data_IF_152933227204
#
_entry.id   IF_152933227204
#
_cell.length_a   1.000
_cell.length_b   1.000
_cell.length_c   1.000
_cell.angle_alpha   90.00
_cell.angle_beta   90.00
_cell.angle_gamma   90.00
#
_symmetry.space_group_name_H-M   'P 1'
#
loop_
_entity.id
_entity.type
_entity.pdbx_description
1 polymer ?
#
# COMPACT_ATOMS: atom_id res chain seq x y z
N UNK A 1 3.01 -29.05 -1.88
CA UNK A 1 2.45 -27.54 -1.22
C UNK A 1 3.85 -26.71 -1.69
N UNK A 2 3.90 -25.78 -2.61
CA UNK A 2 5.21 -24.95 -3.04
C UNK A 2 4.74 -24.00 -2.47
N UNK A 3 6.89 -24.47 -2.00
CA UNK A 3 7.53 -22.83 -1.16
C UNK A 3 7.53 -21.69 -2.38
N UNK A 4 6.59 -20.34 -2.23
CA UNK A 4 7.06 -19.25 -3.06
C UNK A 4 7.93 -18.49 -1.58
N UNK A 5 9.25 -18.92 -1.92
CA UNK A 5 10.22 -17.80 -1.46
C UNK A 5 10.25 -16.26 -1.94
N UNK A 6 9.86 -14.96 -1.08
CA UNK A 6 10.43 -14.01 -1.11
C UNK A 6 11.86 -13.75 -1.84
N UNK A 7 11.28 -13.20 -3.51
CA UNK A 7 12.72 -12.70 -3.86
C UNK A 7 12.94 -11.46 -3.03
N UNK A 8 14.38 -11.25 -2.96
CA UNK A 8 15.16 -10.25 -2.14
C UNK A 8 14.66 -8.86 -2.46
N UNK A 9 13.85 -8.63 -3.68
CA UNK A 9 12.91 -7.33 -3.86
C UNK A 9 12.01 -7.17 -3.45
N UNK A 10 11.36 -8.28 -3.34
CA UNK A 10 9.84 -8.08 -2.14
C UNK A 10 9.82 -7.85 -0.85
N UNK A 11 10.89 -8.69 -0.27
CA UNK A 11 11.48 -7.87 1.20
C UNK A 11 11.89 -6.38 1.28
N UNK A 12 12.72 -5.85 0.52
CA UNK A 12 12.98 -4.71 0.30
C UNK A 12 11.95 -3.94 -0.30
N UNK A 13 11.07 -4.06 -0.95
CA UNK A 13 9.82 -3.24 -1.20
C UNK A 13 8.61 -2.85 -0.18
N UNK A 14 8.58 -4.35 0.29
CA UNK A 14 7.55 -4.73 2.01
C UNK A 14 8.26 -3.84 2.68
N UNK A 15 9.52 -3.56 3.30
CA UNK A 15 9.98 -2.75 4.22
C UNK A 15 10.12 -1.24 3.70
N UNK A 16 9.93 -1.14 2.05
CA UNK A 16 9.84 0.33 1.69
C UNK A 16 8.16 0.76 2.37
N UNK A 17 7.31 0.08 1.70
CA UNK A 17 6.06 0.19 2.20
C UNK A 17 5.75 0.46 3.85
N UNK A 18 6.36 -0.33 4.28
CA UNK A 18 6.13 -0.70 5.93
C UNK A 18 6.95 0.85 6.63
N UNK A 19 8.07 1.20 6.07
CA UNK A 19 8.50 2.54 6.20
C UNK A 19 7.79 3.52 5.86
N UNK A 20 7.29 4.02 4.84
CA UNK A 20 6.39 4.96 4.00
C UNK A 20 4.87 4.79 5.02
N UNK A 21 4.77 3.87 5.51
CA UNK A 21 3.15 3.77 6.52
C UNK A 21 3.83 4.63 7.51
N UNK A 22 4.69 3.67 8.31
CA UNK A 22 5.27 4.13 9.51
C UNK A 22 5.65 5.69 9.88
N UNK A 23 5.76 6.35 8.63
CA UNK A 23 6.00 8.06 8.73
C UNK A 23 5.05 8.25 9.24
N UNK A 24 3.89 8.39 8.66
CA UNK A 24 2.55 9.15 8.57
C UNK A 24 1.55 7.97 8.69
N UNK A 25 0.68 7.22 9.95
CA UNK A 25 -0.44 5.94 9.66
C UNK A 25 -1.35 6.81 9.68
N UNK A 26 -1.05 8.04 10.34
CA UNK A 26 -2.25 8.38 9.76
C UNK A 26 -3.24 9.09 8.83
N UNK A 27 -2.05 9.04 7.90
CA UNK A 27 -2.53 9.60 6.63
C UNK A 27 -3.56 8.62 5.80
N UNK A 28 -3.93 8.68 4.63
CA UNK A 28 -5.09 8.01 3.56
C UNK A 28 -3.66 7.32 2.64
N UNK A 29 -3.67 6.41 2.51
CA UNK A 29 -3.00 5.69 1.93
C UNK A 29 -4.10 4.73 0.24
N UNK A 30 -3.51 5.47 -0.65
CA UNK A 30 -3.97 4.96 -2.45
C UNK A 30 -3.33 3.79 -2.68
N UNK A 31 -3.75 2.58 -3.07
CA UNK A 31 -2.65 1.72 -3.78
C UNK A 31 -3.32 1.63 -5.10
N UNK A 32 -2.57 1.77 -5.93
CA UNK A 32 -2.62 1.73 -7.48
C UNK A 32 -2.47 0.36 -8.07
N UNK A 33 -3.87 -0.16 -8.04
CA UNK A 33 -2.96 -1.77 -8.42
C UNK A 33 -2.68 -2.39 -9.85
N UNK A 34 -2.60 -1.16 -10.77
CA UNK A 34 -2.01 -1.75 -12.00
C UNK A 34 -0.70 -1.58 -12.37
N UNK A 35 -0.05 -0.20 -11.44
CA UNK A 35 0.97 -0.03 -11.22
C UNK A 35 2.14 -0.14 -10.23
N UNK A 36 1.69 -1.01 -9.08
CA UNK A 36 2.29 -1.35 -7.74
C UNK A 36 2.51 -0.01 -7.26
N UNK A 37 1.76 1.37 -7.57
CA UNK A 37 1.50 2.29 -6.94
C UNK A 37 1.15 2.50 -5.87
N UNK A 38 1.99 3.41 -4.33
CA UNK A 38 0.82 3.52 -3.38
C UNK A 38 1.66 5.03 -3.16
N UNK A 39 0.12 6.02 -2.92
CA UNK A 39 0.44 7.07 -3.02
C UNK A 39 -0.07 7.08 -1.37
N UNK A 40 0.42 8.31 -0.60
CA UNK A 40 0.17 8.79 0.61
C UNK A 40 -0.75 10.17 0.25
N UNK A 41 -1.88 10.47 0.85
CA UNK A 41 -2.32 11.51 1.12
C UNK A 41 -2.21 12.34 2.31
N UNK A 42 -1.38 12.92 2.27
CA UNK A 42 -1.10 13.70 3.48
C UNK A 42 -2.68 14.74 4.29
N UNK A 43 -2.29 14.71 5.56
CA UNK A 43 -3.27 16.18 5.94
C UNK A 43 -3.40 17.72 5.46
N UNK A 44 -2.12 18.12 4.57
CA UNK A 44 -1.95 19.03 4.45
C UNK A 44 -2.24 19.17 2.69
N UNK A 45 -3.18 18.00 2.47
CA UNK A 45 -3.38 17.91 0.64
C UNK A 45 -2.06 17.09 -0.18
N UNK A 46 -0.99 17.31 0.23
CA UNK A 46 0.45 16.35 -0.24
C UNK A 46 0.16 15.01 -0.75
N UNK A 47 0.20 14.83 -1.61
CA UNK A 47 -0.04 13.38 -2.42
C UNK A 47 1.59 13.07 -2.84
N UNK A 48 2.08 11.93 -1.81
CA UNK A 48 3.52 11.28 -2.49
C UNK A 48 3.44 10.22 -2.69
N UNK A 49 3.89 9.65 -3.51
CA UNK A 49 3.66 8.55 -4.31
C UNK A 49 4.98 7.27 -4.25
N UNK A 50 5.35 6.44 -3.96
CA UNK A 50 6.05 5.34 -3.63
C UNK A 50 5.47 4.17 -4.55
N UNK A 51 6.69 4.09 -5.59
CA UNK A 51 6.65 3.05 -6.78
C UNK A 51 7.47 1.63 -6.19
N UNK A 52 6.36 0.69 -5.55
CA UNK A 52 6.92 -1.14 -5.20
C UNK A 52 6.13 -1.86 -6.37
N UNK A 53 7.54 -2.51 -6.38
CA UNK A 53 7.29 -3.32 -7.56
C UNK A 53 6.90 -4.87 -6.65
N UNK A 54 5.83 -4.70 -5.95
CA UNK A 54 4.73 -6.16 -4.96
C UNK A 54 3.40 -6.25 -6.11
N UNK A 55 3.56 -7.60 -6.19
CA UNK A 55 1.57 -8.19 -5.99
C UNK A 55 0.97 -7.30 -5.44
N UNK A 56 -0.36 -6.80 -6.21
CA UNK A 56 -1.52 -6.27 -5.30
C UNK A 56 -1.92 -6.34 -3.92
N UNK A 57 -2.01 -8.29 -3.75
CA UNK A 57 -1.96 -9.16 -2.65
C UNK A 57 -1.11 -9.08 -1.51
N UNK A 58 0.27 -8.96 -2.01
CA UNK A 58 1.02 -8.97 -1.10
C UNK A 58 1.35 -7.43 -0.10
N UNK A 59 1.15 -6.43 -1.40
CA UNK A 59 0.91 -4.86 -0.70
C UNK A 59 -0.69 -5.08 -0.08
N UNK A 60 -1.26 -5.66 -0.21
CA UNK A 60 -2.37 -5.66 0.48
C UNK A 60 -2.73 -6.90 2.20
N UNK A 61 -2.16 -7.10 1.58
CA UNK A 61 -1.69 -8.64 3.11
C UNK A 61 -0.91 -7.73 4.08
N UNK A 62 0.08 -6.90 3.67
CA UNK A 62 1.23 -5.93 4.42
C UNK A 62 0.62 -4.78 4.96
N UNK A 63 -0.59 -4.04 4.31
CA UNK A 63 -1.33 -2.96 4.71
C UNK A 63 -2.30 -3.93 6.16
N UNK A 64 -2.55 -4.85 5.66
CA UNK A 64 -3.73 -5.81 6.48
C UNK A 64 -3.24 -5.75 7.90
N UNK A 65 -1.44 -6.58 7.88
CA UNK A 65 -0.75 -6.74 9.12
C UNK A 65 -0.18 -5.54 9.52
N UNK A 66 -0.66 -4.63 9.30
CA UNK A 66 -0.25 -3.43 9.80
C UNK A 66 -1.30 -2.26 10.44
N UNK A 67 -2.50 -2.85 10.60
CA UNK A 67 -3.61 -2.64 10.82
C UNK A 67 -4.01 -1.73 10.49
N UNK A 68 -4.03 -1.28 8.49
CA UNK A 68 -4.64 -0.88 8.39
C UNK A 68 -5.75 -1.47 7.34
N UNK A 69 -7.07 -0.71 7.55
CA UNK A 69 -8.14 -0.94 7.11
C UNK A 69 -8.09 -0.75 5.47
N UNK A 70 -8.17 -1.21 4.38
CA UNK A 70 -7.85 -1.17 3.04
C UNK A 70 -9.81 -1.34 2.59
N UNK A 71 -10.38 -0.04 1.53
CA UNK A 71 -11.56 -0.07 1.21
C UNK A 71 -11.47 0.72 -0.24
N UNK A 72 -12.49 0.02 -1.18
CA UNK A 72 -12.83 0.43 -2.58
C UNK A 72 -13.29 1.90 -2.28
N UNK A 73 -12.84 3.10 -2.62
CA UNK A 73 -14.00 4.33 -2.90
C UNK A 73 -14.87 4.27 -3.04
N UNK A 74 -15.75 4.93 -2.90
CA UNK A 74 -17.15 4.68 -3.11
C UNK A 74 -17.72 4.94 -4.49
N UNK A 75 -16.78 5.85 -5.25
CA UNK A 75 -16.66 6.37 -6.46
C UNK A 75 -16.46 5.30 -7.71
N UNK A 76 -17.20 4.47 -8.59
CA UNK A 76 -16.79 3.47 -9.18
C UNK A 76 -16.02 4.00 -10.58
N UNK A 77 -15.67 4.88 -10.84
CA UNK A 77 -14.65 5.19 -11.77
C UNK A 77 -13.11 5.34 -10.95
N UNK A 78 -12.95 5.14 -9.54
CA UNK A 78 -11.39 5.00 -8.97
C UNK A 78 -11.56 3.11 -9.00
N UNK A 79 -10.54 3.10 -8.94
CA UNK A 79 -10.02 1.55 -9.26
C UNK A 79 -8.47 1.31 -8.25
N UNK A 80 -8.68 2.74 -7.49
CA UNK A 80 -7.37 2.22 -6.69
C UNK A 80 -8.31 2.16 -4.78
N UNK A 81 -7.40 1.45 -4.29
CA UNK A 81 -7.99 0.76 -3.06
C UNK A 81 -7.05 2.13 -2.13
N UNK A 82 -8.29 2.47 -0.95
CA UNK A 82 -7.68 3.34 -0.14
C UNK A 82 -7.70 2.69 1.32
N UNK A 83 -6.54 2.68 1.79
CA UNK A 83 -5.92 2.04 2.91
C UNK A 83 -5.57 2.75 4.09
N UNK A 84 -6.29 2.96 5.33
CA UNK A 84 -6.18 3.70 6.70
C UNK A 84 -6.20 3.09 7.62
N UNK A 85 -5.25 3.43 8.34
CA UNK A 85 -4.94 3.16 9.83
C UNK A 85 -6.14 2.56 10.48
N UNK A 86 -7.04 1.84 10.98
CA UNK A 86 -7.85 1.23 12.18
C UNK A 86 -7.39 1.69 13.40
#
# INVERSE_FOLDING_TARGET
MSDQQPSNDQSRATQALTDFVKEDPNSLYTLDGQGGLVCRTTANGRRDCLRVKLDQKSMFTLMQKLDFFCTLPIDPEHTHLECKKV
#
